data_IF_775454662992
#
_entry.id   IF_775454662992
#
_cell.length_a   1.000
_cell.length_b   1.000
_cell.length_c   1.000
_cell.angle_alpha   90.00
_cell.angle_beta   90.00
_cell.angle_gamma   90.00
#
_symmetry.space_group_name_H-M   'P 1'
#
loop_
_entity.id
_entity.type
_entity.pdbx_description
1 polymer ?
#
# COMPACT_ATOMS: atom_id res chain seq x y z
N UNK A 1 -38.57 33.04 6.48
CA UNK A 1 -38.49 32.21 5.30
C UNK A 1 -37.03 31.94 4.22
N UNK A 2 -36.67 33.52 3.97
CA UNK A 2 -35.57 33.48 3.08
C UNK A 2 -34.29 33.25 4.37
N UNK A 3 -34.47 33.44 5.84
CA UNK A 3 -33.44 33.00 6.43
C UNK A 3 -33.08 31.92 7.13
N UNK A 4 -34.07 31.12 6.79
CA UNK A 4 -33.66 29.84 6.94
C UNK A 4 -33.28 28.50 5.50
N UNK A 5 -32.88 29.28 4.39
CA UNK A 5 -32.44 28.70 3.48
C UNK A 5 -30.77 29.47 3.80
N UNK A 6 -30.62 30.22 4.18
CA UNK A 6 -29.41 31.24 3.90
C UNK A 6 -28.41 30.50 5.20
N UNK A 7 -29.33 29.51 6.37
CA UNK A 7 -28.51 28.66 7.14
C UNK A 7 -27.84 27.30 6.46
N UNK A 8 -28.98 26.39 6.43
CA UNK A 8 -28.72 25.94 5.27
C UNK A 8 -27.47 25.75 4.32
N UNK A 9 -27.69 26.70 3.22
CA UNK A 9 -26.43 26.75 2.53
C UNK A 9 -25.08 27.14 3.46
N UNK A 10 -24.30 27.77 4.56
CA UNK A 10 -22.90 27.05 4.99
C UNK A 10 -23.04 25.95 5.66
N UNK A 11 -23.82 24.70 5.86
CA UNK A 11 -23.85 23.74 6.36
C UNK A 11 -23.68 22.56 5.22
N UNK A 12 -24.37 22.81 4.36
CA UNK A 12 -24.06 21.95 2.73
C UNK A 12 -22.80 22.25 2.66
N UNK A 13 -21.88 23.28 2.49
CA UNK A 13 -20.73 24.01 2.00
C UNK A 13 -19.78 22.76 2.89
N UNK A 14 -19.71 22.97 4.67
CA UNK A 14 -19.18 22.74 5.51
C UNK A 14 -19.00 21.00 5.55
N UNK A 15 -20.30 20.40 5.33
CA UNK A 15 -20.17 18.52 5.19
C UNK A 15 -19.62 18.52 3.83
N UNK A 16 -19.57 18.92 2.76
CA UNK A 16 -18.28 19.03 1.69
C UNK A 16 -16.70 19.25 1.71
N UNK A 17 -16.68 20.37 2.41
CA UNK A 17 -14.96 20.42 3.11
C UNK A 17 -14.46 19.45 3.95
N UNK A 18 -15.62 18.10 4.57
CA UNK A 18 -15.25 17.40 5.45
C UNK A 18 -14.79 16.18 4.93
N UNK A 19 -15.72 16.18 3.87
CA UNK A 19 -15.96 14.49 2.71
C UNK A 19 -14.77 13.77 1.90
N UNK A 20 -13.62 14.96 1.98
CA UNK A 20 -12.55 14.89 1.58
C UNK A 20 -11.71 13.45 1.53
N UNK A 21 -11.69 12.79 0.72
CA UNK A 21 -10.76 11.53 0.98
C UNK A 21 -9.58 11.80 1.63
N UNK A 22 -9.02 11.11 2.93
CA UNK A 22 -8.05 10.61 3.27
C UNK A 22 -7.29 10.13 2.57
N UNK A 23 -5.84 9.66 3.19
CA UNK A 23 -4.53 9.04 2.53
C UNK A 23 -5.33 7.64 2.71
N UNK A 24 -4.56 6.61 2.02
CA UNK A 24 -5.06 5.28 2.21
C UNK A 24 -3.86 4.41 2.79
N UNK A 25 -3.74 3.56 3.21
CA UNK A 25 -2.98 2.91 3.82
C UNK A 25 -3.04 1.05 3.60
N UNK A 26 -2.26 0.61 2.05
CA UNK A 26 -2.74 -0.74 1.39
C UNK A 26 -1.34 -1.45 2.63
N UNK A 27 -2.44 -3.23 2.99
CA UNK A 27 -1.65 -3.98 3.52
C UNK A 27 -1.78 -5.08 3.52
N UNK A 28 -0.22 -5.72 3.89
CA UNK A 28 -0.19 -6.88 2.66
C UNK A 28 1.11 -7.86 3.49
N UNK A 29 0.20 -9.10 3.62
CA UNK A 29 0.97 -10.13 4.03
C UNK A 29 1.93 -11.42 3.24
N UNK A 30 2.72 -11.37 3.27
CA UNK A 30 3.96 -12.62 3.32
C UNK A 30 3.46 -13.23 3.59
N UNK A 31 3.00 -14.77 3.10
CA UNK A 31 2.38 -15.79 3.52
C UNK A 31 3.89 -17.04 4.09
N UNK A 32 3.48 -17.51 5.23
CA UNK A 32 4.42 -18.97 5.25
C UNK A 32 4.46 -19.72 4.21
N UNK A 33 5.29 -20.28 4.02
CA UNK A 33 5.69 -20.73 2.55
C UNK A 33 6.26 -20.16 1.43
N UNK A 34 6.02 -18.64 1.33
CA UNK A 34 6.30 -17.75 0.17
C UNK A 34 7.68 -18.55 -0.40
N UNK A 35 8.90 -18.42 0.20
CA UNK A 35 9.89 -18.99 -0.47
C UNK A 35 10.19 -20.30 -0.43
N UNK A 36 9.69 -21.08 0.28
CA UNK A 36 9.30 -22.65 -0.30
C UNK A 36 8.81 -23.02 -1.28
N UNK A 37 7.59 -21.93 -1.56
CA UNK A 37 6.93 -22.29 -3.21
C UNK A 37 7.68 -21.94 -4.44
N UNK A 38 8.66 -20.54 -3.86
CA UNK A 38 9.15 -19.84 -5.42
C UNK A 38 10.37 -21.04 -5.90
N UNK A 39 10.98 -21.83 -4.23
CA UNK A 39 12.17 -22.58 -5.26
C UNK A 39 11.90 -23.90 -5.58
N UNK A 40 10.34 -23.77 -5.73
CA UNK A 40 9.26 -25.42 -6.68
C UNK A 40 8.98 -24.59 -7.65
N UNK A 41 9.58 -23.18 -7.77
CA UNK A 41 8.45 -22.85 -9.05
C UNK A 41 7.43 -22.75 -9.44
N UNK A 42 6.87 -22.68 -8.08
CA UNK A 42 5.30 -22.53 -7.82
C UNK A 42 4.41 -21.21 -7.46
N UNK A 43 3.60 -20.88 -7.76
CA UNK A 43 2.78 -19.08 -7.36
C UNK A 43 2.77 -19.24 -5.56
N UNK A 44 3.12 -18.39 -5.03
CA UNK A 44 2.69 -18.45 -3.49
C UNK A 44 1.23 -18.03 -3.31
N UNK A 45 0.91 -18.33 -2.26
CA UNK A 45 -0.82 -18.46 -1.58
C UNK A 45 -0.91 -17.27 -1.82
N UNK A 46 0.12 -16.11 -1.48
CA UNK A 46 -0.89 -14.70 -1.48
C UNK A 46 0.29 -13.70 -1.89
N UNK A 47 0.59 -13.58 -3.62
CA UNK A 47 0.90 -12.69 -4.08
C UNK A 47 1.06 -11.42 -4.20
N UNK A 48 1.99 -10.71 -3.58
CA UNK A 48 1.89 -9.38 -3.95
C UNK A 48 1.58 -8.70 -4.89
N UNK A 49 1.08 -7.37 -4.95
CA UNK A 49 0.96 -6.69 -6.28
C UNK A 49 2.58 -6.49 -7.24
N UNK A 50 2.94 -6.54 -8.10
CA UNK A 50 3.80 -6.05 -8.91
C UNK A 50 3.78 -4.66 -9.38
N UNK A 51 2.55 -4.38 -9.10
CA UNK A 51 2.23 -2.53 -9.71
C UNK A 51 1.70 -2.11 -8.84
N UNK A 52 1.70 -0.82 -7.88
CA UNK A 52 1.27 0.53 -7.07
C UNK A 52 1.05 1.08 -7.98
N UNK A 53 -0.37 1.62 -7.53
CA UNK A 53 -0.88 3.48 -8.13
C UNK A 53 -0.90 3.94 -6.93
N UNK A 54 -0.37 5.06 -6.19
CA UNK A 54 -0.89 5.30 -4.82
C UNK A 54 -0.62 7.29 -4.94
N UNK A 55 -1.18 7.68 -4.17
CA UNK A 55 -0.90 9.35 -3.81
C UNK A 55 -0.09 9.66 -2.75
N UNK A 56 0.51 10.51 -2.29
CA UNK A 56 1.23 11.33 -1.63
C UNK A 56 0.38 11.31 -0.97
N UNK A 57 1.71 10.89 0.48
CA UNK A 57 0.78 10.75 1.97
C UNK A 57 0.13 9.22 2.00
N UNK A 58 -0.33 8.24 1.17
CA UNK A 58 -0.84 7.03 0.88
C UNK A 58 0.86 6.10 1.47
N UNK A 59 0.61 5.32 2.60
CA UNK A 59 0.79 4.01 3.23
C UNK A 59 1.33 2.85 2.34
N UNK A 60 2.39 2.07 2.50
CA UNK A 60 1.96 0.56 2.28
C UNK A 60 2.67 0.16 4.04
N UNK A 61 2.18 -1.09 4.56
CA UNK A 61 1.99 -2.14 5.77
C UNK A 61 2.77 -3.31 5.14
N UNK A 62 3.47 -3.99 5.36
CA UNK A 62 3.71 -4.93 4.98
C UNK A 62 4.45 -6.09 6.45
N UNK A 63 3.40 -7.92 6.56
CA UNK A 63 4.18 -8.66 7.08
C UNK A 63 4.70 -9.64 6.72
N UNK A 64 5.82 -9.70 7.24
CA UNK A 64 6.33 -11.30 6.39
C UNK A 64 6.43 -11.99 7.48
N UNK A 65 4.98 -13.05 7.02
CA UNK A 65 4.67 -14.48 8.26
C UNK A 65 5.68 -15.43 7.22
N UNK A 66 6.87 -15.70 6.83
CA UNK A 66 7.75 -16.16 6.15
C UNK A 66 8.30 -16.50 7.02
N UNK A 67 9.28 -17.64 6.86
CA UNK A 67 10.51 -18.25 7.91
C UNK A 67 12.05 -17.60 7.10
N UNK A 68 12.26 -16.99 6.36
CA UNK A 68 12.94 -16.40 5.37
C UNK A 68 12.92 -14.40 5.81
N UNK A 69 13.74 -14.04 5.70
CA UNK A 69 13.74 -12.56 5.13
C UNK A 69 13.23 -12.24 3.64
N UNK A 70 12.39 -11.14 3.48
CA UNK A 70 11.89 -10.92 2.23
C UNK A 70 12.10 -9.53 2.26
N UNK A 71 12.20 -8.69 0.58
CA UNK A 71 12.02 -7.60 0.15
C UNK A 71 11.02 -7.10 -0.51
N UNK A 72 10.19 -6.14 -0.13
CA UNK A 72 8.96 -5.42 -1.13
C UNK A 72 9.11 -4.04 -0.96
N UNK A 73 9.17 -3.73 -2.17
CA UNK A 73 9.51 -1.99 -2.48
C UNK A 73 10.47 -1.75 -1.84
N UNK A 74 10.36 -0.62 -0.39
CA UNK A 74 12.01 -0.18 0.04
C UNK A 74 11.71 -0.73 1.38
N UNK A 75 10.84 -1.66 1.75
CA UNK A 75 10.98 -2.43 3.25
C UNK A 75 11.73 -3.97 2.62
N UNK A 76 12.70 -4.03 3.64
CA UNK A 76 13.31 -5.33 3.98
C UNK A 76 13.21 -5.86 5.25
N UNK A 77 12.28 -7.25 5.15
CA UNK A 77 11.63 -7.34 6.35
C UNK A 77 12.17 -8.98 6.76
N UNK A 78 12.66 -8.63 8.23
CA UNK A 78 13.21 -10.14 8.78
C UNK A 78 11.53 -11.11 8.96
N UNK A 79 12.40 -12.45 9.09
CA UNK A 79 10.57 -13.33 9.63
C UNK A 79 9.95 -12.68 10.68
N UNK A 80 8.82 -12.57 10.64
CA UNK A 80 7.72 -12.27 11.72
C UNK A 80 7.68 -10.50 11.77
N UNK A 81 8.25 -9.84 10.83
CA UNK A 81 8.49 -8.48 11.08
C UNK A 81 7.43 -7.23 10.42
N UNK A 82 6.86 -6.63 10.77
CA UNK A 82 5.96 -5.82 10.05
C UNK A 82 6.74 -4.04 9.82
N UNK A 83 6.47 -4.01 8.16
CA UNK A 83 7.28 -2.56 7.99
C UNK A 83 6.56 -1.57 7.52
N UNK A 84 6.77 -0.19 7.55
CA UNK A 84 5.66 0.65 6.61
C UNK A 84 6.41 1.40 6.32
N UNK A 85 5.88 1.95 4.98
CA UNK A 85 6.46 3.08 4.39
C UNK A 85 5.57 4.07 3.98
N UNK A 86 5.90 5.11 3.96
CA UNK A 86 4.71 6.57 3.74
C UNK A 86 5.35 6.95 1.96
N UNK A 87 4.74 7.04 1.02
CA UNK A 87 4.81 7.78 -0.06
C UNK A 87 4.74 9.41 0.30
N UNK A 88 6.17 10.16 -0.02
CA UNK A 88 6.37 11.58 -0.03
C UNK A 88 6.33 12.39 -0.42
N UNK A 89 7.13 11.91 -2.22
CA UNK A 89 6.69 12.52 -3.09
C UNK A 89 6.50 11.57 -4.33
N UNK A 90 5.71 12.80 -5.38
CA UNK A 90 5.47 11.76 -6.47
C UNK A 90 6.31 11.53 -7.63
N UNK A 91 6.06 10.29 -8.81
CA UNK A 91 6.59 10.17 -9.81
C UNK A 91 7.00 8.61 -9.90
N UNK A 92 7.60 8.28 -10.54
CA UNK A 92 7.32 7.10 -11.26
C UNK A 92 8.58 6.28 -10.16
N UNK A 93 8.76 5.03 -9.96
CA UNK A 93 9.75 4.44 -8.86
C UNK A 93 9.69 2.47 -9.31
N UNK A 94 11.04 1.80 -9.56
CA UNK A 94 11.14 1.00 -9.82
C UNK A 94 11.72 0.08 -8.70
N UNK A 95 11.40 -0.89 -7.45
CA UNK A 95 12.06 -1.18 -6.56
C UNK A 95 12.12 -3.18 -6.61
N UNK A 96 12.82 -3.29 -5.52
CA UNK A 96 12.90 -4.77 -5.74
C UNK A 96 11.66 -5.51 -4.87
N UNK A 97 11.39 -6.48 -5.78
CA UNK A 97 10.71 -7.85 -4.95
C UNK A 97 11.20 -9.41 -4.85
N UNK A 98 11.39 -9.72 -3.44
CA UNK A 98 11.88 -10.95 -3.46
C UNK A 98 10.80 -12.28 -3.49
N UNK A 99 9.48 -11.41 -3.08
CA UNK A 99 8.33 -12.49 -3.24
C UNK A 99 8.00 -13.18 -4.26
N UNK A 100 7.85 -12.20 -5.25
CA UNK A 100 7.33 -12.94 -6.44
C UNK A 100 8.23 -13.11 -7.64
N UNK A 101 9.74 -13.64 -7.35
CA UNK A 101 10.71 -14.13 -7.62
C UNK A 101 11.40 -13.08 -8.83
N UNK A 102 11.38 -12.67 -9.85
CA UNK A 102 11.89 -12.04 -10.62
C UNK A 102 11.80 -10.72 -10.67
N UNK A 103 10.40 -10.45 -10.60
CA UNK A 103 9.40 -8.77 -10.84
C UNK A 103 9.84 -8.17 -9.79
N UNK A 104 10.19 -6.89 -10.37
CA UNK A 104 10.06 -5.95 -9.86
C UNK A 104 9.17 -4.86 -9.75
N UNK A 105 9.02 -4.68 -8.67
CA UNK A 105 7.69 -3.26 -8.44
C UNK A 105 7.46 -2.11 -9.18
N UNK A 106 6.75 -1.95 -10.06
CA UNK A 106 6.51 -0.40 -10.59
C UNK A 106 5.59 0.50 -9.61
N UNK A 107 6.13 1.74 -8.85
CA UNK A 107 5.35 2.10 -8.04
C UNK A 107 5.15 3.62 -9.03
N UNK A 108 3.48 3.77 -9.31
CA UNK A 108 3.31 5.56 -9.81
C UNK A 108 2.66 5.88 -8.44
N UNK A 109 3.58 7.29 -8.00
CA UNK A 109 2.94 7.83 -7.17
C UNK A 109 2.25 9.12 -8.20
N UNK A 110 0.83 9.75 -7.06
CA UNK A 110 0.56 10.80 -8.06
C UNK A 110 0.47 12.25 -6.60
#
# INVERSE_FOLDING_TARGET
>A
MVILLALILPVIVFIFAIARPSHQTYSYVIANGTQASLDKGTEPANPLPTELQVTVGDSIVVTNNDVVAHTYTFLVLRPGETGRYTFQRAGDFTATCTVSGHANVTITVT
#
